data_IF_547456933248
#
_entry.id   IF_547456933248
#
_cell.length_a   1.000
_cell.length_b   1.000
_cell.length_c   1.000
_cell.angle_alpha   90.00
_cell.angle_beta   90.00
_cell.angle_gamma   90.00
#
_symmetry.space_group_name_H-M   'P 1'
#
loop_
_entity.id
_entity.type
_entity.pdbx_description
1 polymer ?
#
# COMPACT_ATOMS: atom_id res chain seq x y z
N UNK A 1 8.22 37.77 28.17
CA UNK A 1 8.66 37.02 27.29
C UNK A 1 7.86 36.56 26.10
N UNK A 2 7.87 37.13 25.22
CA UNK A 2 6.82 36.97 24.53
C UNK A 2 7.01 35.36 23.35
N UNK A 3 6.70 34.53 23.62
CA UNK A 3 6.71 33.35 22.11
C UNK A 3 6.34 33.58 20.67
N UNK A 4 5.46 34.81 20.59
CA UNK A 4 4.73 34.98 19.59
C UNK A 4 5.88 35.34 18.41
N UNK A 5 6.89 36.40 18.28
CA UNK A 5 7.44 36.71 17.49
C UNK A 5 8.32 35.60 16.67
N UNK A 6 8.69 34.84 17.70
CA UNK A 6 9.43 33.26 17.14
C UNK A 6 8.56 32.59 15.94
N UNK A 7 7.45 32.12 16.30
CA UNK A 7 6.23 31.52 15.67
C UNK A 7 6.29 32.31 14.60
N UNK A 8 5.53 33.46 14.43
CA UNK A 8 5.42 34.25 13.09
C UNK A 8 6.73 34.44 12.30
N UNK A 9 8.05 34.07 12.34
CA UNK A 9 8.85 34.10 11.51
C UNK A 9 9.09 32.52 11.23
N UNK A 10 8.79 31.97 11.25
CA UNK A 10 8.99 30.45 10.85
C UNK A 10 7.92 30.04 9.84
N UNK A 11 6.57 30.48 10.52
CA UNK A 11 5.35 30.43 9.49
C UNK A 11 5.65 31.69 8.35
N UNK A 12 6.21 32.74 8.22
CA UNK A 12 6.60 33.69 7.04
C UNK A 12 7.44 32.89 6.10
N UNK A 13 9.06 31.96 6.61
CA UNK A 13 9.31 31.25 5.73
C UNK A 13 9.33 29.87 5.22
N UNK A 14 8.48 29.46 6.11
CA UNK A 14 8.00 27.86 5.38
C UNK A 14 6.28 28.55 4.19
N UNK A 15 5.88 29.55 4.21
CA UNK A 15 5.19 30.12 3.32
C UNK A 15 5.53 30.55 2.00
N UNK A 16 6.36 31.14 2.50
CA UNK A 16 7.36 31.51 1.35
C UNK A 16 8.23 30.56 0.40
N UNK A 17 8.57 29.74 1.10
CA UNK A 17 9.14 27.77 0.44
C UNK A 17 8.05 27.32 -0.42
N UNK A 18 7.34 27.70 0.16
CA UNK A 18 6.06 26.61 -0.25
C UNK A 18 5.42 27.62 -1.36
N UNK A 19 5.57 28.87 -1.61
CA UNK A 19 4.98 30.16 -2.30
C UNK A 19 3.37 30.04 -2.48
N UNK A 20 3.13 30.15 -1.14
CA UNK A 20 1.75 29.95 -0.45
C UNK A 20 0.72 31.26 -0.91
N UNK A 21 1.57 32.58 -1.47
CA UNK A 21 0.99 33.35 -2.09
C UNK A 21 0.60 33.40 -3.61
N UNK A 22 1.47 32.64 -4.24
CA UNK A 22 1.38 32.57 -5.48
C UNK A 22 0.26 31.22 -5.97
N UNK A 23 0.09 29.97 -4.90
CA UNK A 23 -0.74 29.81 -4.75
C UNK A 23 -2.08 30.04 -4.17
N UNK A 24 -2.37 30.77 -3.57
CA UNK A 24 -3.42 31.76 -3.23
C UNK A 24 -4.01 30.57 -1.82
N UNK A 25 -3.16 30.12 -1.11
CA UNK A 25 -2.91 29.17 -0.20
C UNK A 25 -2.75 29.98 1.16
N UNK A 26 -3.50 29.05 2.65
CA UNK A 26 -2.61 29.32 3.86
C UNK A 26 -2.44 27.75 4.80
N UNK A 27 -1.37 28.45 5.65
CA UNK A 27 -1.29 27.37 6.70
C UNK A 27 -2.58 26.38 7.02
N UNK A 28 -3.46 27.21 7.26
CA UNK A 28 -4.74 26.10 7.70
C UNK A 28 -5.52 25.16 6.45
N UNK A 29 -5.33 25.91 5.48
CA UNK A 29 -5.86 25.36 4.08
C UNK A 29 -5.13 24.16 3.97
N UNK A 30 -3.87 24.50 4.39
CA UNK A 30 -2.46 22.97 3.71
C UNK A 30 -2.72 22.14 4.49
N UNK A 31 -2.77 22.60 5.57
CA UNK A 31 -2.89 21.45 7.23
C UNK A 31 -4.07 20.42 7.18
N UNK A 32 -5.17 21.06 7.09
CA UNK A 32 -6.55 20.51 6.73
C UNK A 32 -6.47 19.54 4.89
N UNK A 33 -5.66 19.78 3.97
CA UNK A 33 -5.88 19.57 2.99
C UNK A 33 -4.44 18.13 3.24
N UNK A 34 -3.83 18.72 3.43
CA UNK A 34 -2.53 17.20 3.98
C UNK A 34 -3.43 15.98 5.21
N UNK A 35 -4.26 16.46 6.11
CA UNK A 35 -4.89 15.51 6.92
C UNK A 35 -5.91 15.00 6.37
N UNK A 36 -6.69 15.35 5.10
CA UNK A 36 -7.57 14.87 4.00
C UNK A 36 -7.02 13.85 3.47
N UNK A 37 -6.05 14.33 2.92
CA UNK A 37 -4.99 13.23 1.62
C UNK A 37 -4.27 11.87 2.47
N UNK A 38 -4.27 12.67 3.95
CA UNK A 38 -3.43 10.98 4.65
C UNK A 38 -4.65 10.30 4.91
N UNK A 39 -6.03 10.85 5.70
CA UNK A 39 -6.90 9.87 6.00
C UNK A 39 -7.42 9.22 4.81
N UNK A 40 -7.65 9.95 3.44
CA UNK A 40 -8.16 9.17 1.94
C UNK A 40 -6.82 7.86 2.12
N UNK A 41 -5.67 7.99 2.09
CA UNK A 41 -4.99 6.60 1.78
C UNK A 41 -4.50 6.00 2.98
N UNK A 42 -4.88 6.66 4.00
CA UNK A 42 -4.43 5.58 5.56
C UNK A 42 -5.13 3.94 5.49
N UNK A 43 -5.63 4.30 4.31
CA UNK A 43 -6.59 2.42 4.42
C UNK A 43 -4.94 1.63 3.41
N UNK A 44 -4.48 2.18 3.31
CA UNK A 44 -3.13 1.48 2.74
C UNK A 44 -2.07 0.73 4.03
N UNK A 45 -1.87 1.39 5.23
CA UNK A 45 -1.42 0.65 6.40
C UNK A 45 -2.33 -0.30 6.80
N UNK A 46 -3.35 -0.85 6.31
CA UNK A 46 -4.22 -2.18 6.69
C UNK A 46 -3.89 -2.85 5.36
N UNK A 47 -4.06 -2.59 4.31
CA UNK A 47 -4.23 -3.34 3.00
C UNK A 47 -3.32 -4.20 2.52
N UNK A 48 -1.60 -3.22 2.26
CA UNK A 48 -0.70 -3.37 1.92
C UNK A 48 -0.25 -4.40 3.14
N UNK A 49 0.21 -4.02 3.98
CA UNK A 49 0.46 -5.24 5.20
C UNK A 49 -0.58 -6.56 5.02
N UNK A 50 -1.68 -6.69 4.81
CA UNK A 50 -2.18 -7.70 4.77
C UNK A 50 -1.97 -8.68 3.18
N UNK A 51 -1.67 -7.90 2.35
CA UNK A 51 -0.92 -8.48 0.72
C UNK A 51 0.15 -9.14 1.21
N UNK A 52 1.02 -8.26 2.20
CA UNK A 52 2.24 -8.22 1.82
C UNK A 52 2.77 -9.65 3.25
N UNK A 53 2.03 -10.00 3.98
CA UNK A 53 1.97 -10.72 5.03
C UNK A 53 1.94 -12.19 4.70
N UNK A 54 1.11 -12.11 3.79
CA UNK A 54 0.64 -13.70 3.31
C UNK A 54 2.09 -14.21 2.11
N UNK A 55 2.97 -12.79 1.91
CA UNK A 55 4.05 -13.80 1.46
C UNK A 55 5.55 -13.46 1.98
N UNK A 56 5.12 -12.61 2.72
CA UNK A 56 6.53 -12.32 3.84
C UNK A 56 6.36 -12.47 5.26
N UNK A 57 6.73 -13.92 5.24
CA UNK A 57 6.68 -14.09 6.58
C UNK A 57 7.66 -15.02 7.12
N UNK A 58 8.29 -15.36 8.57
CA UNK A 58 9.09 -16.78 9.17
C UNK A 58 8.45 -17.74 9.16
N UNK A 59 7.29 -18.05 10.04
CA UNK A 59 6.80 -19.46 10.65
C UNK A 59 5.50 -19.36 9.93
N UNK A 60 4.58 -18.46 10.38
CA UNK A 60 3.44 -18.49 9.60
C UNK A 60 2.79 -16.84 9.33
N UNK A 61 1.64 -17.14 7.98
CA UNK A 61 1.42 -16.24 7.23
C UNK A 61 0.34 -14.93 8.15
N UNK A 62 1.11 -13.97 8.48
CA UNK A 62 0.52 -12.70 9.54
C UNK A 62 1.52 -12.52 10.19
N UNK A 63 2.73 -13.03 10.56
CA UNK A 63 3.53 -12.95 12.04
C UNK A 63 4.59 -11.74 11.63
N UNK A 64 4.86 -11.14 10.72
CA UNK A 64 5.16 -9.74 10.25
C UNK A 64 4.17 -8.92 9.94
N UNK A 65 3.29 -9.12 10.31
CA UNK A 65 2.02 -8.05 9.86
C UNK A 65 2.29 -6.53 10.44
N UNK A 66 2.68 -6.60 11.90
CA UNK A 66 2.96 -5.24 12.56
C UNK A 66 3.95 -4.32 11.77
N UNK A 67 5.15 -5.09 11.76
CA UNK A 67 6.82 -4.57 11.13
C UNK A 67 6.48 -3.95 9.93
N UNK A 68 5.22 -4.69 8.93
CA UNK A 68 4.74 -4.44 7.28
C UNK A 68 4.05 -3.02 7.69
N UNK A 69 3.34 -2.95 8.43
CA UNK A 69 2.55 -1.56 8.78
C UNK A 69 3.92 -0.41 9.14
N UNK A 70 4.42 -0.67 10.23
CA UNK A 70 5.10 0.57 9.95
C UNK A 70 6.45 0.63 9.22
N UNK A 71 6.65 -0.51 8.60
CA UNK A 71 7.68 -0.35 7.31
C UNK A 71 7.11 0.22 6.18
N UNK A 72 5.40 -0.17 5.60
CA UNK A 72 5.02 0.94 4.86
C UNK A 72 4.55 2.33 5.46
N UNK A 73 4.42 2.56 6.65
CA UNK A 73 4.26 4.03 7.17
C UNK A 73 5.44 4.62 6.74
N UNK A 74 6.60 4.57 7.69
CA UNK A 74 7.82 5.03 7.35
C UNK A 74 8.35 5.08 6.01
N UNK A 75 7.93 4.36 4.86
CA UNK A 75 8.43 4.03 3.68
C UNK A 75 7.75 5.19 2.78
N UNK A 76 6.17 5.18 2.88
CA UNK A 76 5.03 6.13 2.42
C UNK A 76 5.62 7.80 3.15
N UNK A 77 6.04 7.91 4.60
CA UNK A 77 6.09 9.14 4.88
C UNK A 77 7.83 9.90 4.54
N UNK A 78 8.56 9.12 4.19
CA UNK A 78 9.85 9.52 3.68
C UNK A 78 9.60 9.96 2.57
N UNK A 79 9.11 9.10 1.34
CA UNK A 79 9.25 9.22 -0.03
C UNK A 79 8.12 10.91 0.05
N UNK A 80 7.00 10.75 0.64
CA UNK A 80 6.03 11.92 0.59
C UNK A 80 6.69 13.33 1.17
N UNK A 81 7.82 12.98 1.51
CA UNK A 81 8.69 13.99 2.95
C UNK A 81 9.52 14.57 1.82
N UNK A 82 10.14 13.48 1.06
CA UNK A 82 11.22 13.81 -0.19
C UNK A 82 10.62 14.49 -1.27
N UNK A 83 8.93 14.18 -1.70
CA UNK A 83 8.83 14.54 -2.49
C UNK A 83 8.14 15.92 -2.73
N UNK A 84 7.83 16.33 -1.42
CA UNK A 84 7.03 17.56 -0.51
C UNK A 84 8.65 18.54 -0.36
N UNK A 85 9.64 18.50 0.45
CA UNK A 85 10.59 19.12 0.64
C UNK A 85 11.68 19.44 -0.13
N UNK A 86 12.26 17.82 -0.88
CA UNK A 86 13.16 18.29 -2.35
C UNK A 86 12.27 18.40 -4.07
N UNK A 87 11.44 17.72 -3.41
CA UNK A 87 10.32 17.97 -5.14
C UNK A 87 9.52 19.29 -4.71
N UNK A 88 9.39 19.70 -3.90
CA UNK A 88 7.84 21.35 -3.84
C UNK A 88 7.07 20.69 -4.63
N UNK A 89 6.44 19.60 -4.81
CA UNK A 89 5.42 18.73 -5.30
C UNK A 89 4.05 18.70 -4.10
N UNK A 90 2.83 18.71 -4.27
CA UNK A 90 2.08 18.55 -3.38
C UNK A 90 1.39 17.10 -3.88
N UNK A 91 1.97 15.82 -3.49
CA UNK A 91 1.86 14.45 -4.41
C UNK A 91 2.31 13.70 -2.69
N UNK A 92 1.09 12.88 -2.34
CA UNK A 92 1.65 11.82 -1.35
C UNK A 92 1.86 10.60 -2.25
N UNK A 93 3.00 10.18 -1.26
CA UNK A 93 3.27 8.80 -2.06
C UNK A 93 3.31 7.90 -1.45
N UNK A 94 2.78 7.13 -1.65
CA UNK A 94 2.25 5.55 -0.90
C UNK A 94 2.67 4.67 -2.25
N UNK A 95 2.60 3.35 -1.32
CA UNK A 95 3.10 1.86 -2.59
C UNK A 95 1.45 1.70 -3.32
N UNK A 96 2.40 1.10 -4.82
CA UNK A 96 1.14 0.71 -5.65
C UNK A 96 0.79 -0.29 -5.51
N UNK A 97 -1.01 -0.53 -5.43
CA UNK A 97 -1.06 -1.79 -4.89
C UNK A 97 -1.40 -2.90 -5.97
N UNK A 98 -1.14 -2.40 -7.21
CA UNK A 98 -0.86 -3.12 -8.31
C UNK A 98 0.12 -4.47 -8.21
N UNK A 99 1.65 -3.68 -8.10
CA UNK A 99 2.23 -3.85 -7.56
C UNK A 99 2.90 -5.17 -6.70
N UNK A 100 2.38 -4.09 -5.13
CA UNK A 100 2.50 -5.14 -4.15
C UNK A 100 1.81 -6.64 -4.26
N UNK A 101 0.59 -6.80 -4.83
CA UNK A 101 -0.16 -7.66 -5.31
C UNK A 101 0.71 -9.08 -6.27
N UNK A 102 0.86 -8.29 -6.94
CA UNK A 102 1.68 -8.92 -8.06
C UNK A 102 3.18 -9.50 -7.43
N UNK A 103 3.73 -8.80 -6.87
CA UNK A 103 4.88 -9.09 -6.23
C UNK A 103 4.83 -10.66 -4.98
N UNK A 104 3.07 -10.29 -3.97
CA UNK A 104 2.98 -10.96 -3.55
C UNK A 104 2.44 -12.46 -3.81
N UNK A 105 1.92 -12.24 -4.94
CA UNK A 105 0.52 -13.50 -5.48
C UNK A 105 1.47 -14.17 -6.69
N UNK A 106 1.93 -13.43 -7.42
CA UNK A 106 2.51 -13.86 -8.69
C UNK A 106 4.54 -14.55 -8.78
N UNK A 107 5.06 -13.60 -7.75
CA UNK A 107 6.63 -13.71 -7.96
C UNK A 107 7.05 -14.78 -6.84
N UNK A 108 6.52 -13.96 -5.49
CA UNK A 108 6.65 -15.06 -4.12
C UNK A 108 5.69 -16.51 -3.79
N UNK A 109 4.15 -16.29 -3.86
CA UNK A 109 3.31 -17.49 -3.64
C UNK A 109 3.38 -18.51 -5.09
N UNK A 110 2.74 -17.44 -6.00
CA UNK A 110 2.93 -19.09 -7.24
C UNK A 110 4.25 -19.55 -7.96
N UNK A 111 5.25 -18.72 -8.35
CA UNK A 111 6.66 -18.76 -8.88
C UNK A 111 7.56 -19.12 -7.74
N UNK A 112 7.06 -19.10 -6.54
CA UNK A 112 7.86 -20.18 -5.05
C UNK A 112 9.40 -19.43 -4.88
N UNK A 113 9.76 -18.31 -5.38
CA UNK A 113 10.45 -17.52 -5.59
C UNK A 113 10.63 -16.96 -3.62
N UNK A 114 11.68 -17.04 -3.21
CA UNK A 114 11.86 -16.45 -1.41
C UNK A 114 11.34 -14.99 -1.55
N UNK A 115 11.39 -14.58 -0.42
CA UNK A 115 10.75 -12.76 -0.74
C UNK A 115 11.94 -12.04 -0.60
N UNK A 116 12.89 -12.97 0.04
CA UNK A 116 14.20 -12.23 -0.05
C UNK A 116 14.80 -11.57 -0.76
N UNK A 117 14.70 -12.68 -2.05
CA UNK A 117 15.40 -12.70 -3.59
C UNK A 117 14.69 -11.44 -3.85
N UNK A 118 12.84 -11.89 -4.27
CA UNK A 118 12.32 -11.04 -4.69
C UNK A 118 12.32 -9.38 -4.28
N UNK A 119 12.45 -8.92 -2.71
CA UNK A 119 12.79 -7.91 -2.20
C UNK A 119 14.42 -7.55 -2.91
N UNK A 120 14.99 -8.31 -3.28
CA UNK A 120 16.63 -7.93 -4.09
C UNK A 120 16.55 -7.54 -5.03
N UNK A 121 15.27 -8.35 -6.01
CA UNK A 121 15.21 -7.79 -7.33
C UNK A 121 14.40 -6.68 -7.39
N UNK A 122 13.60 -5.93 -6.72
CA UNK A 122 13.21 -4.87 -6.34
C UNK A 122 13.86 -3.72 -6.29
N UNK A 123 14.88 -4.06 -4.99
CA UNK A 123 15.90 -2.96 -5.26
C UNK A 123 16.54 -2.76 -6.26
N UNK A 124 17.19 -3.55 -6.63
CA UNK A 124 18.15 -3.43 -8.25
C UNK A 124 16.72 -2.90 -9.29
N UNK A 125 15.81 -3.13 -9.28
CA UNK A 125 15.12 -2.48 -10.10
C UNK A 125 14.70 -0.97 -9.71
N UNK A 126 14.45 -0.98 -8.56
CA UNK A 126 14.45 0.87 -8.05
C UNK A 126 15.76 1.33 -8.38
N UNK A 127 16.82 0.58 -8.27
CA UNK A 127 18.54 1.32 -8.99
C UNK A 127 18.22 1.92 -10.35
N UNK A 128 17.94 0.52 -10.95
CA UNK A 128 17.64 0.89 -12.65
C UNK A 128 17.35 1.72 -12.92
N UNK A 129 15.86 1.51 -12.14
CA UNK A 129 15.03 2.94 -12.49
C UNK A 129 15.80 4.24 -12.26
N UNK A 130 16.00 4.50 -11.30
CA UNK A 130 16.55 5.37 -10.90
C UNK A 130 17.77 6.08 -12.18
N UNK A 131 18.78 5.27 -12.24
CA UNK A 131 19.99 5.05 -13.26
C UNK A 131 19.21 5.62 -15.51
N UNK A 132 17.60 5.33 -15.30
CA UNK A 132 17.25 5.26 -16.60
C UNK A 132 16.51 6.31 -16.19
N UNK A 133 15.74 7.13 -15.09
CA UNK A 133 14.95 8.87 -14.57
C UNK A 133 15.91 9.44 -15.14
N UNK A 134 17.82 9.28 -14.85
CA UNK A 134 19.05 10.10 -14.85
C UNK A 134 19.59 10.69 -16.49
N UNK A 135 19.15 8.86 -17.10
CA UNK A 135 19.68 9.68 -18.42
C UNK A 135 18.44 9.75 -18.98
N UNK A 136 17.42 9.94 -18.92
CA UNK A 136 16.75 10.23 -19.27
C UNK A 136 15.61 9.00 -20.73
N UNK A 137 16.16 8.28 -20.93
CA UNK A 137 15.81 7.43 -21.75
C UNK A 137 14.52 6.35 -20.91
N UNK A 138 14.01 6.74 -19.71
CA UNK A 138 12.54 6.30 -19.17
C UNK A 138 11.42 7.17 -20.19
N UNK A 139 11.42 8.00 -20.90
CA UNK A 139 10.46 8.54 -21.35
C UNK A 139 10.45 7.64 -22.92
N UNK A 140 11.34 7.16 -23.43
CA UNK A 140 11.73 6.65 -24.33
C UNK A 140 10.84 5.50 -24.46
N UNK A 141 11.27 4.62 -23.32
CA UNK A 141 10.62 3.28 -23.13
C UNK A 141 8.85 3.48 -22.67
N UNK A 142 8.75 4.22 -22.14
CA UNK A 142 7.28 4.15 -21.71
C UNK A 142 6.45 5.03 -23.24
N UNK A 143 7.05 5.88 -23.76
CA UNK A 143 6.32 5.80 -25.28
C UNK A 143 6.01 4.94 -26.24
N UNK A 144 7.64 3.65 -26.07
CA UNK A 144 7.29 2.42 -27.07
C UNK A 144 6.66 1.33 -26.48
N UNK A 145 5.76 1.46 -25.41
CA UNK A 145 4.87 0.89 -25.18
C UNK A 145 3.31 1.45 -25.50
N UNK A 146 2.89 0.77 -26.11
CA UNK A 146 1.14 0.65 -26.78
C UNK A 146 0.17 1.40 -25.41
N UNK A 147 -0.32 2.35 -26.03
CA UNK A 147 -1.32 2.59 -24.87
C UNK A 147 -2.37 1.54 -24.31
N UNK A 148 -2.89 0.84 -25.67
CA UNK A 148 -3.79 -0.32 -25.31
C UNK A 148 -2.84 -1.61 -24.14
N UNK A 149 -1.63 -1.44 -24.05
CA UNK A 149 -1.09 -2.54 -23.69
C UNK A 149 -0.79 -1.50 -21.89
N UNK A 150 -0.49 -0.76 -22.04
CA UNK A 150 -0.63 -0.11 -20.56
C UNK A 150 -2.15 -0.20 -19.95
N UNK A 151 -3.04 0.20 -20.83
CA UNK A 151 -4.71 0.32 -20.00
C UNK A 151 -4.86 -1.34 -19.67
N UNK A 152 -4.52 -2.32 -20.57
CA UNK A 152 -4.62 -3.81 -20.44
C UNK A 152 -4.17 -4.32 -19.24
N UNK A 153 -2.53 -3.93 -18.79
CA UNK A 153 -2.20 -3.92 -17.67
C UNK A 153 -2.78 -3.65 -16.27
N UNK A 154 -3.24 -2.66 -15.88
CA UNK A 154 -3.68 -2.02 -15.38
C UNK A 154 -4.99 -2.51 -14.60
N UNK A 155 -5.67 -2.82 -15.73
CA UNK A 155 -7.47 -3.53 -16.19
C UNK A 155 -6.61 -4.55 -15.16
N UNK A 156 -6.05 -5.98 -15.90
CA UNK A 156 -5.62 -7.09 -15.51
C UNK A 156 -5.25 -7.10 -13.92
N UNK A 157 -4.30 -6.45 -14.06
CA UNK A 157 -3.50 -6.63 -11.92
C UNK A 157 -5.55 -5.91 -11.41
N UNK A 158 -6.31 -4.66 -11.58
CA UNK A 158 -7.41 -4.72 -10.85
C UNK A 158 -8.42 -6.18 -11.05
N UNK A 159 -8.74 -6.81 -12.09
CA UNK A 159 -9.10 -7.81 -12.14
C UNK A 159 -8.79 -9.18 -11.30
N UNK A 160 -7.30 -9.32 -11.12
CA UNK A 160 -6.37 -10.02 -10.68
C UNK A 160 -6.53 -9.79 -9.15
N UNK A 161 -6.49 -9.05 -8.54
CA UNK A 161 -6.77 -8.40 -7.12
C UNK A 161 -8.06 -8.43 -6.44
N UNK A 162 -9.08 -8.35 -7.08
CA UNK A 162 -10.73 -8.88 -6.89
C UNK A 162 -11.16 -9.89 -7.29
N UNK A 163 -10.35 -11.13 -7.89
CA UNK A 163 -10.52 -12.52 -7.95
C UNK A 163 -9.73 -12.83 -6.65
N UNK A 164 -8.60 -12.47 -6.31
CA UNK A 164 -8.13 -12.78 -5.28
C UNK A 164 -8.81 -12.67 -3.80
N UNK A 165 -9.39 -11.19 -3.58
CA UNK A 165 -10.37 -10.70 -2.64
C UNK A 165 -11.29 -11.55 -2.64
N UNK A 166 -12.27 -12.07 -3.74
CA UNK A 166 -13.21 -13.15 -3.63
C UNK A 166 -13.09 -14.36 -3.30
N UNK A 167 -11.69 -14.87 -3.19
CA UNK A 167 -11.63 -16.39 -3.04
C UNK A 167 -10.88 -15.84 -1.49
N UNK A 168 -10.42 -14.73 -0.99
CA UNK A 168 -9.59 -14.81 0.83
C UNK A 168 -11.56 -14.41 1.30
N UNK A 169 -12.70 -14.04 1.14
CA UNK A 169 -13.54 -13.74 1.01
C UNK A 169 -14.65 -14.84 1.30
N UNK A 170 -14.62 -16.02 0.83
CA UNK A 170 -15.27 -17.21 0.22
C UNK A 170 -16.57 -17.25 -0.50
N UNK A 171 -16.70 -15.95 -1.33
CA UNK A 171 -17.28 -15.27 -2.37
C UNK A 171 -17.37 -16.37 -3.34
N UNK A 172 -15.96 -16.71 -3.61
CA UNK A 172 -15.82 -17.72 -4.46
C UNK A 172 -14.63 -18.91 -4.14
N UNK A 173 -14.72 -20.05 -4.09
CA UNK A 173 -14.27 -21.45 -3.95
C UNK A 173 -13.56 -21.84 -5.27
N UNK A 174 -11.89 -22.95 -4.57
CA UNK A 174 -11.58 -23.19 -6.13
C UNK A 174 -12.55 -24.80 -6.55
N UNK A 175 -12.62 -25.24 -7.09
CA UNK A 175 -13.34 -26.47 -7.77
C UNK A 175 -11.84 -26.89 -9.17
N UNK A 176 -12.41 -28.38 -8.60
CA UNK A 176 -11.44 -28.93 -9.91
C UNK A 176 -11.83 -29.32 -11.10
N UNK A 177 -12.99 -28.82 -11.18
CA UNK A 177 -13.94 -28.83 -12.67
C UNK A 177 -13.99 -27.35 -13.56
N UNK A 178 -14.04 -26.47 -12.83
CA UNK A 178 -14.61 -24.74 -13.07
C UNK A 178 -13.35 -24.03 -13.29
N UNK A 179 -12.49 -24.43 -12.24
CA UNK A 179 -11.06 -23.95 -11.60
C UNK A 179 -12.18 -22.64 -10.36
N UNK A 180 -13.18 -22.52 -10.45
CA UNK A 180 -14.00 -21.31 -9.79
C UNK A 180 -15.14 -22.08 -10.01
N UNK A 181 -15.80 -21.52 -8.67
CA UNK A 181 -17.26 -21.85 -8.06
C UNK A 181 -17.57 -20.95 -7.13
N UNK A 182 -19.37 -21.01 -7.46
CA UNK A 182 -19.59 -20.01 -6.02
C UNK A 182 -19.53 -20.85 -4.48
N UNK A 183 -19.33 -19.79 -3.79
CA UNK A 183 -18.63 -20.50 -2.48
C UNK A 183 -20.05 -20.13 -1.92
N UNK A 184 -20.89 -20.86 -0.45
CA UNK A 184 -21.80 -20.63 0.46
C UNK A 184 -21.59 -19.12 1.05
N UNK A 185 -22.87 -18.73 0.42
CA UNK A 185 -23.44 -17.54 0.69
C UNK A 185 -24.06 -17.27 1.99
N UNK A 186 -24.18 -18.03 2.69
CA UNK A 186 -25.06 -18.08 3.66
C UNK A 186 -23.77 -18.00 5.00
N UNK A 187 -23.03 -18.22 4.49
CA UNK A 187 -21.90 -18.20 5.61
C UNK A 187 -21.80 -16.96 6.41
N UNK A 188 -21.39 -16.86 7.03
CA UNK A 188 -21.54 -15.64 8.25
C UNK A 188 -20.29 -14.65 7.82
N UNK A 189 -19.19 -15.68 7.45
CA UNK A 189 -17.52 -14.27 6.72
C UNK A 189 -17.88 -13.88 5.64
N UNK A 190 -18.59 -14.61 4.79
CA UNK A 190 -19.39 -14.24 3.35
C UNK A 190 -19.89 -13.20 3.10
N UNK A 191 -21.38 -13.44 4.11
CA UNK A 191 -22.14 -12.04 4.48
C UNK A 191 -21.66 -10.93 4.63
N UNK A 192 -20.71 -10.87 5.61
CA UNK A 192 -19.76 -9.73 6.20
C UNK A 192 -19.03 -8.73 4.90
N UNK A 193 -18.41 -9.85 4.20
CA UNK A 193 -17.73 -9.26 3.31
C UNK A 193 -18.74 -9.03 1.65
N UNK A 194 -19.56 -9.76 1.87
CA UNK A 194 -20.56 -8.85 1.16
C UNK A 194 -21.16 -7.76 1.40
N UNK A 195 -21.56 -7.44 2.72
CA UNK A 195 -21.70 -6.37 3.36
C UNK A 195 -21.43 -4.93 3.40
N UNK A 196 -19.92 -5.70 3.63
CA UNK A 196 -18.59 -4.72 3.85
C UNK A 196 -17.83 -3.86 1.81
N UNK A 197 -18.36 -4.60 1.11
CA UNK A 197 -18.69 -4.48 -0.39
C UNK A 197 -19.37 -3.35 -0.17
N UNK A 198 -20.93 -3.52 -0.24
CA UNK A 198 -21.81 -2.42 -0.51
C UNK A 198 -21.63 -1.01 0.20
N UNK A 199 -20.97 -1.28 1.95
CA UNK A 199 -21.17 -0.38 2.72
C UNK A 199 -20.04 0.45 1.96
N UNK A 200 -18.90 -0.38 1.82
CA UNK A 200 -17.62 0.84 1.06
C UNK A 200 -17.91 1.32 -0.31
N UNK A 201 -18.43 0.41 -1.27
CA UNK A 201 -18.80 1.43 -2.61
C UNK A 201 -20.35 2.60 -2.12
N UNK A 202 -20.81 2.21 -0.96
CA UNK A 202 -22.19 3.10 -0.77
C UNK A 202 -21.30 4.74 0.30
N UNK A 203 -20.07 4.55 0.57
CA UNK A 203 -19.06 5.82 0.79
C UNK A 203 -18.30 6.42 -0.29
N UNK A 204 -18.04 5.51 -0.77
CA UNK A 204 -17.25 5.83 -2.09
C UNK A 204 -18.15 6.26 -3.12
N UNK A 205 -19.48 6.32 -3.19
CA UNK A 205 -20.59 6.97 -4.37
C UNK A 205 -21.23 8.15 -3.82
N UNK A 206 -20.80 8.23 -2.48
CA UNK A 206 -20.96 9.58 -1.61
C UNK A 206 -19.92 10.54 -1.74
N UNK A 207 -19.19 10.17 -2.06
CA UNK A 207 -17.36 10.81 -2.15
C UNK A 207 -16.97 11.09 -0.94
N UNK A 208 -17.48 10.55 0.17
CA UNK A 208 -16.92 10.39 1.74
C UNK A 208 -15.28 10.31 1.59
N UNK A 209 -14.76 11.72 2.40
CA UNK A 209 -12.90 11.69 2.42
C UNK A 209 -12.66 10.63 3.30
N UNK A 210 -11.62 9.51 2.64
CA UNK A 210 -11.46 8.22 3.43
C UNK A 210 -12.62 7.24 3.26
N UNK A 211 -13.38 7.06 2.36
CA UNK A 211 -14.34 5.97 2.05
C UNK A 211 -13.79 4.49 2.15
N UNK A 212 -12.65 4.13 1.81
CA UNK A 212 -11.92 3.27 2.03
C UNK A 212 -11.66 2.38 3.56
N UNK A 213 -11.20 3.63 4.16
CA UNK A 213 -10.90 3.35 5.84
C UNK A 213 -12.17 3.20 6.31
N UNK A 214 -13.01 4.62 6.13
CA UNK A 214 -14.56 4.05 6.40
C UNK A 214 -15.23 2.64 6.69
N UNK A 215 -14.98 2.22 5.46
CA UNK A 215 -15.60 0.65 4.85
C UNK A 215 -14.43 -0.02 5.63
N UNK A 216 -13.45 -0.40 5.74
CA UNK A 216 -13.11 -0.90 6.29
C UNK A 216 -13.25 -1.14 7.95
N UNK A 217 -13.09 0.26 8.48
CA UNK A 217 -13.65 0.03 9.64
C UNK A 217 -15.07 -0.40 10.11
N UNK A 218 -15.90 0.20 9.09
CA UNK A 218 -17.74 -0.21 9.20
C UNK A 218 -17.57 -1.89 9.43
N UNK A 219 -16.75 -2.17 8.29
CA UNK A 219 -16.77 -3.92 8.08
C UNK A 219 -16.06 -5.02 9.54
N UNK A 220 -15.29 -4.61 9.38
CA UNK A 220 -14.72 -4.81 11.37
C UNK A 220 -15.33 -4.71 12.43
N UNK A 221 -16.15 -3.39 12.40
CA UNK A 221 -17.25 -3.24 13.58
C UNK A 221 -18.49 -4.02 13.59
N UNK A 222 -19.09 -4.06 12.60
CA UNK A 222 -20.03 -5.19 12.04
C UNK A 222 -19.39 -7.08 12.30
N UNK A 223 -18.12 -7.11 11.76
CA UNK A 223 -17.46 -8.25 12.22
C UNK A 223 -17.55 -8.89 13.64
N UNK A 224 -16.97 -7.68 14.42
CA UNK A 224 -17.03 -7.93 16.37
C UNK A 224 -18.39 -7.72 17.01
N UNK A 225 -19.37 -7.51 16.41
CA UNK A 225 -20.47 -7.27 16.96
C UNK A 225 -21.44 -8.85 16.49
N UNK A 226 -21.20 -9.62 15.03
CA UNK A 226 -21.63 -10.72 14.74
C UNK A 226 -21.07 -11.91 15.56
N UNK A 227 -19.60 -11.56 15.82
CA UNK A 227 -19.11 -12.49 16.62
C UNK A 227 -18.14 -13.53 16.09
N UNK A 228 -17.93 -12.77 14.62
CA UNK A 228 -17.31 -13.62 13.43
C UNK A 228 -15.72 -13.28 13.78
N UNK A 229 -15.28 -12.18 14.30
CA UNK A 229 -14.16 -12.00 14.22
C UNK A 229 -13.35 -11.76 15.66
N UNK A 230 -12.26 -12.01 16.09
CA UNK A 230 -12.34 -12.17 17.87
C UNK A 230 -12.12 -10.42 18.20
N UNK A 231 -12.89 -10.50 19.20
CA UNK A 231 -12.58 -8.79 19.44
C UNK A 231 -10.90 -8.04 19.72
N UNK A 232 -10.85 -7.21 19.73
CA UNK A 232 -9.16 -6.96 19.60
C UNK A 232 -9.05 -6.61 20.87
N UNK A 233 -7.61 -7.24 21.16
CA UNK A 233 -6.93 -7.56 21.87
C UNK A 233 -6.26 -6.36 23.12
N UNK A 234 -6.38 -5.52 22.40
CA UNK A 234 -5.95 -3.97 22.98
C UNK A 234 -6.50 -2.51 22.31
N UNK A 235 -6.11 -1.12 22.90
CA UNK A 235 -6.71 -0.13 21.77
C UNK A 235 -5.24 0.19 21.69
N UNK A 236 -4.02 -0.03 21.73
CA UNK A 236 -2.86 0.56 20.81
C UNK A 236 -1.82 -0.30 21.74
N UNK A 237 -0.92 -0.77 19.77
CA UNK A 237 0.27 -1.08 20.76
C UNK A 237 1.71 -1.01 20.69
N UNK A 238 3.16 -1.23 21.06
CA UNK A 238 3.96 -0.56 20.68
C UNK A 238 4.58 -0.74 19.05
N UNK A 239 4.64 -0.06 18.28
CA UNK A 239 4.91 0.04 17.16
C UNK A 239 6.13 -1.09 16.97
N UNK A 240 6.27 -2.17 16.47
CA UNK A 240 6.95 -3.43 16.24
C UNK A 240 7.68 -2.77 15.30
N UNK A 241 9.25 -2.38 15.49
CA UNK A 241 10.42 -1.76 14.45
C UNK A 241 10.81 -2.92 13.76
N UNK A 242 10.85 -2.20 12.02
CA UNK A 242 10.61 -3.84 11.17
C UNK A 242 12.52 -4.84 10.97
N UNK A 243 12.50 -4.97 12.51
CA UNK A 243 13.83 -5.28 12.69
C UNK A 243 14.36 -6.81 11.56
N UNK A 244 13.04 -7.86 11.36
CA UNK A 244 13.07 -8.74 10.83
C UNK A 244 13.21 -8.58 9.21
N UNK A 245 12.82 -7.30 8.58
CA UNK A 245 12.00 -7.07 7.64
C UNK A 245 13.93 -5.71 6.83
N UNK A 246 14.37 -5.27 7.86
CA UNK A 246 15.56 -4.43 7.40
C UNK A 246 16.85 -5.24 7.10
N UNK A 247 16.94 -4.82 5.59
CA UNK A 247 18.43 -5.80 4.62
C UNK A 247 18.31 -6.71 4.46
N UNK A 248 16.89 -7.31 4.76
CA UNK A 248 16.77 -8.40 3.81
C UNK A 248 16.92 -8.53 2.23
N UNK A 249 16.86 -7.44 1.58
CA UNK A 249 16.90 -6.70 0.15
C UNK A 249 18.57 -7.22 -0.08
N UNK A 250 19.17 -7.19 0.84
CA UNK A 250 20.81 -7.38 0.56
C UNK A 250 21.03 -8.62 0.60
N UNK A 251 20.73 -9.75 1.30
CA UNK A 251 20.38 -10.75 2.17
C UNK A 251 19.77 -12.28 0.26
N UNK A 252 18.83 -11.64 0.15
CA UNK A 252 18.51 -12.05 -1.15
C UNK A 252 19.41 -11.43 -2.49
N UNK A 253 20.34 -10.34 -2.58
CA UNK A 253 21.39 -10.19 -3.54
C UNK A 253 22.67 -11.15 -3.05
N UNK A 254 22.91 -11.47 -1.94
CA UNK A 254 23.87 -12.17 -2.23
C UNK A 254 23.83 -13.77 -2.84
N UNK A 255 22.21 -14.31 -2.39
CA UNK A 255 21.39 -15.17 -2.88
C UNK A 255 21.65 -15.22 -4.60
N UNK A 256 21.40 -14.10 -5.31
CA UNK A 256 21.33 -13.89 -6.62
C UNK A 256 22.29 -14.86 -7.20
N UNK A 257 23.95 -13.57 -6.78
CA UNK A 257 24.81 -13.87 -7.30
C UNK A 257 25.91 -14.67 -7.05
N UNK A 258 25.73 -15.29 -5.92
CA UNK A 258 26.20 -17.15 -5.91
C UNK A 258 25.18 -17.61 -6.91
N UNK A 259 23.71 -17.83 -7.52
CA UNK A 259 23.29 -18.11 -8.03
C UNK A 259 24.12 -18.16 -9.60
N UNK A 260 24.08 -17.07 -9.91
CA UNK A 260 24.48 -16.61 -10.90
C UNK A 260 26.47 -16.97 -11.41
N UNK A 261 26.68 -16.80 -9.55
CA UNK A 261 28.56 -18.01 -10.02
C UNK A 261 28.44 -19.27 -10.45
N UNK A 262 27.28 -19.71 -9.82
CA UNK A 262 27.55 -21.34 -9.98
C UNK A 262 27.26 -22.10 -11.40
N UNK A 263 26.21 -20.97 -12.47
CA UNK A 263 25.98 -21.04 -13.89
C UNK A 263 26.92 -20.66 -14.38
#
# INVERSE_FOLDING_TARGET
MTPENGQLNKLVIIAKFFQFNQLKTNFRTESVAGITTFVTMAYILVVNPDILSKAIFLQSSGDLFGELVIATAISAALATLIMGIYGNYPFALAPGMGLNAYFAFSVVLKLGISWQIALAAVLIEGLIFICLTISKIRNQIVNAIPECIKQATTVGIGLFIAYIALINTKIIVYDETTTTTLGNLNQPETLVAIAGIIITSGFIARRITGSLLWGILATALLSWILGISPLPQGIASFPQLPTHLFGQAFIGLESIIKMALLE
#
